data_IF_447637775548
#
_entry.id   IF_447637775548
#
_cell.length_a   1.000
_cell.length_b   1.000
_cell.length_c   1.000
_cell.angle_alpha   90.00
_cell.angle_beta   90.00
_cell.angle_gamma   90.00
#
_symmetry.space_group_name_H-M   'P 1'
#
loop_
_entity.id
_entity.type
_entity.pdbx_description
1 polymer ?
#
# COMPACT_ATOMS: atom_id res chain seq x y z
N UNK A 1 -12.00 2.36 2.81
CA UNK A 1 -10.64 1.73 3.08
C UNK A 1 -10.85 1.58 4.77
N UNK A 2 -11.16 0.53 5.36
CA UNK A 2 -10.90 0.04 6.93
C UNK A 2 -9.35 0.45 7.16
N UNK A 3 -8.92 1.03 8.14
CA UNK A 3 -7.39 1.21 8.38
C UNK A 3 -6.90 -0.30 9.13
N UNK A 4 -6.00 -1.21 8.82
CA UNK A 4 -6.08 -2.06 9.54
C UNK A 4 -4.89 -1.98 10.51
N UNK A 5 -4.62 -2.61 12.07
CA UNK A 5 -3.97 -2.23 12.86
C UNK A 5 -3.17 -3.64 13.33
N UNK A 6 -2.16 -3.55 13.67
CA UNK A 6 -1.50 -4.85 14.63
C UNK A 6 -1.18 -4.71 15.85
N UNK A 7 -1.59 -5.60 16.90
CA UNK A 7 -1.28 -5.78 18.24
C UNK A 7 0.11 -6.42 18.73
N UNK A 8 0.68 -6.35 19.35
CA UNK A 8 1.81 -7.23 20.00
C UNK A 8 1.25 -7.80 21.23
N UNK A 9 1.81 -9.32 21.39
CA UNK A 9 0.98 -9.49 23.49
C UNK A 9 1.41 -8.12 24.18
N UNK A 10 2.29 -7.66 24.22
CA UNK A 10 2.58 -6.89 25.13
C UNK A 10 1.75 -5.38 24.97
N UNK A 11 0.79 -5.56 24.64
CA UNK A 11 -0.76 -4.34 24.07
C UNK A 11 0.20 -3.42 23.18
N UNK A 12 1.22 -3.40 22.60
CA UNK A 12 1.87 -2.36 21.82
C UNK A 12 1.17 -2.32 20.14
N UNK A 13 0.98 -1.25 19.84
CA UNK A 13 0.09 -1.06 18.59
C UNK A 13 1.43 -0.94 17.49
N UNK A 14 1.21 -1.41 16.58
CA UNK A 14 1.51 -0.99 15.15
C UNK A 14 0.65 -0.73 13.39
N UNK A 15 1.32 -0.36 12.73
CA UNK A 15 0.77 0.24 11.53
C UNK A 15 0.25 -1.36 10.95
N UNK A 16 0.65 -2.65 11.12
CA UNK A 16 0.59 -3.28 10.53
C UNK A 16 1.43 -4.53 10.84
N UNK A 17 0.98 -6.19 10.63
CA UNK A 17 1.92 -6.98 10.83
C UNK A 17 3.32 -7.09 9.96
N UNK A 18 3.62 -6.48 9.14
CA UNK A 18 4.96 -6.40 8.42
C UNK A 18 5.65 -5.54 9.10
N UNK A 19 5.40 -4.76 9.86
CA UNK A 19 6.05 -3.67 11.09
C UNK A 19 5.98 -3.46 12.31
N UNK A 20 6.03 -4.97 12.64
CA UNK A 20 6.22 -4.85 14.32
C UNK A 20 7.52 -5.04 14.69
N UNK A 21 8.24 -3.88 14.53
CA UNK A 21 9.57 -3.77 15.31
C UNK A 21 9.46 -2.17 16.14
N UNK A 22 10.15 -2.34 16.70
CA UNK A 22 10.25 -0.99 17.99
C UNK A 22 10.12 0.63 17.49
N UNK A 23 10.68 0.79 16.20
CA UNK A 23 11.18 2.12 15.14
C UNK A 23 9.24 2.43 14.62
N UNK A 24 8.49 1.25 14.31
CA UNK A 24 7.40 1.73 14.08
C UNK A 24 5.87 1.16 14.77
N UNK A 25 6.72 1.46 16.10
CA UNK A 25 5.13 1.47 17.50
C UNK A 25 4.82 2.78 17.17
N UNK A 26 3.34 2.61 17.33
CA UNK A 26 2.35 4.01 16.83
C UNK A 26 1.50 4.13 18.41
N UNK A 27 1.99 3.40 19.30
CA UNK A 27 0.80 3.88 21.23
C UNK A 27 0.87 2.13 21.17
N UNK A 28 0.06 1.95 22.51
CA UNK A 28 -0.30 1.18 23.06
C UNK A 28 -1.26 1.11 23.32
N UNK A 29 -1.91 -0.01 23.80
CA UNK A 29 -3.81 -0.12 24.10
C UNK A 29 -3.77 0.79 25.23
N UNK A 30 -3.36 0.47 26.20
CA UNK A 30 -3.49 1.60 27.19
C UNK A 30 -3.31 3.14 26.98
N UNK A 31 -2.63 3.70 26.57
CA UNK A 31 -2.26 5.06 26.01
C UNK A 31 -2.63 5.62 24.88
N UNK A 32 -3.23 4.33 24.14
CA UNK A 32 -3.69 4.69 22.98
C UNK A 32 -2.67 4.94 21.45
N UNK A 33 -3.00 6.22 20.62
CA UNK A 33 -2.47 6.49 19.45
C UNK A 33 -0.99 7.57 19.86
N UNK A 34 -0.01 6.82 19.37
CA UNK A 34 0.74 8.32 19.05
C UNK A 34 0.98 8.75 17.73
N UNK A 35 -0.01 9.99 17.66
CA UNK A 35 -0.28 10.69 16.30
C UNK A 35 0.46 11.68 15.71
N UNK A 36 1.43 11.46 16.78
CA UNK A 36 2.94 12.20 15.59
C UNK A 36 3.84 11.44 14.77
N UNK A 37 3.79 10.37 15.40
CA UNK A 37 4.60 8.89 15.34
C UNK A 37 3.76 8.61 13.86
N UNK A 38 2.40 8.02 13.94
CA UNK A 38 1.71 8.03 12.89
C UNK A 38 1.78 9.15 11.30
N UNK A 39 1.67 10.13 12.02
CA UNK A 39 2.24 11.51 10.76
C UNK A 39 3.49 11.29 10.45
N UNK A 40 4.54 11.26 11.26
CA UNK A 40 5.98 10.33 11.04
C UNK A 40 5.73 9.90 9.91
N UNK A 41 5.47 8.36 10.12
CA UNK A 41 5.54 7.16 8.91
C UNK A 41 4.78 7.58 7.67
N UNK A 42 3.45 8.33 8.18
CA UNK A 42 2.59 8.61 6.95
C UNK A 42 3.61 9.54 5.90
N UNK A 43 4.39 10.46 6.33
CA UNK A 43 5.16 11.60 5.64
C UNK A 43 6.22 10.66 4.84
N UNK A 44 7.06 9.40 5.63
CA UNK A 44 7.85 8.74 4.78
C UNK A 44 7.23 8.16 3.74
N UNK A 45 6.25 7.74 3.74
CA UNK A 45 5.13 6.78 2.68
C UNK A 45 5.37 8.37 1.44
N UNK A 46 5.18 9.30 2.22
CA UNK A 46 4.50 10.29 0.76
C UNK A 46 6.02 10.71 0.16
N UNK A 47 7.20 10.41 1.37
CA UNK A 47 8.17 10.68 0.38
C UNK A 47 9.07 9.62 -0.90
N UNK A 48 8.28 8.38 0.20
CA UNK A 48 9.04 6.92 -0.95
C UNK A 48 8.12 7.66 -2.07
N UNK A 49 7.17 7.62 -2.47
CA UNK A 49 5.99 8.25 -3.45
C UNK A 49 6.13 9.29 -4.13
N UNK A 50 7.01 9.59 -3.60
CA UNK A 50 7.31 11.67 -4.83
C UNK A 50 7.40 11.05 -6.56
N UNK A 51 7.63 10.11 -6.84
CA UNK A 51 7.76 9.68 -8.48
C UNK A 51 5.96 9.29 -8.72
N UNK A 52 5.17 8.76 -7.73
CA UNK A 52 3.97 8.28 -8.11
C UNK A 52 3.44 9.72 -8.81
N UNK A 53 3.50 11.24 -8.45
CA UNK A 53 3.19 12.18 -8.55
C UNK A 53 2.66 12.55 -10.10
N UNK A 54 3.75 11.81 -10.80
CA UNK A 54 3.46 11.99 -12.78
C UNK A 54 3.39 10.75 -12.95
N UNK A 55 3.00 9.53 -12.13
CA UNK A 55 2.98 8.31 -12.71
C UNK A 55 1.19 8.23 -13.34
N UNK A 56 1.20 7.82 -14.82
CA UNK A 56 -0.51 7.45 -15.36
C UNK A 56 -0.73 6.24 -13.82
N UNK A 57 -0.35 5.55 -13.54
CA UNK A 57 -1.23 4.37 -13.03
C UNK A 57 -1.14 4.30 -11.15
N UNK A 58 -1.22 5.83 -10.45
CA UNK A 58 -0.81 5.86 -8.92
C UNK A 58 -2.50 5.05 -8.55
N UNK A 59 -3.21 5.77 -9.20
CA UNK A 59 -4.67 5.15 -8.48
C UNK A 59 -4.87 3.93 -8.46
N UNK A 60 -4.53 3.15 -9.72
CA UNK A 60 -4.39 1.63 -10.11
C UNK A 60 -3.55 0.85 -8.79
N UNK A 61 -2.24 0.91 -8.81
CA UNK A 61 -1.81 0.32 -7.85
C UNK A 61 -1.30 0.79 -6.53
N UNK A 62 -1.85 2.03 -5.92
CA UNK A 62 -1.66 2.65 -4.69
C UNK A 62 -0.38 3.41 -4.31
N UNK A 63 0.80 3.25 -4.97
CA UNK A 63 2.18 3.21 -4.45
C UNK A 63 2.90 2.07 -3.72
N UNK A 64 4.09 2.00 -3.25
CA UNK A 64 4.66 1.15 -2.52
C UNK A 64 4.38 1.52 -0.98
N UNK A 65 4.11 0.41 -0.39
CA UNK A 65 3.52 0.32 1.28
C UNK A 65 4.96 1.03 1.84
N UNK A 66 4.57 1.26 3.52
CA UNK A 66 5.44 1.83 4.10
C UNK A 66 6.90 0.75 4.37
N UNK A 67 6.58 -0.51 4.51
CA UNK A 67 7.42 -1.70 4.60
C UNK A 67 8.20 -1.80 3.31
N UNK A 68 7.53 -1.70 2.08
CA UNK A 68 8.30 -1.55 0.89
C UNK A 68 8.97 -0.28 0.90
N UNK A 69 8.79 0.66 0.98
CA UNK A 69 9.63 1.86 1.00
C UNK A 69 11.35 2.04 2.12
N UNK A 70 10.90 0.81 3.19
CA UNK A 70 11.78 1.53 3.85
C UNK A 70 12.57 -0.45 3.45
N UNK A 71 12.66 -1.37 3.05
CA UNK A 71 12.74 -2.79 2.83
C UNK A 71 13.40 -3.13 2.05
N UNK A 72 13.26 -2.21 0.41
CA UNK A 72 13.53 -2.38 -0.76
C UNK A 72 15.12 -1.23 -1.36
N UNK A 73 15.96 -1.57 -1.84
CA UNK A 73 16.31 -0.35 -2.45
C UNK A 73 15.93 0.39 -3.69
N UNK A 74 16.69 1.85 -4.27
CA UNK A 74 16.10 2.55 -5.37
C UNK A 74 16.06 1.00 -6.59
N UNK A 75 17.01 1.03 -6.77
CA UNK A 75 16.90 -0.07 -8.12
C UNK A 75 16.17 -1.35 -7.87
N UNK A 76 15.41 -2.13 -6.82
CA UNK A 76 14.26 -2.68 -6.59
C UNK A 76 12.97 -2.00 -6.42
N UNK A 77 12.88 -0.73 -6.12
CA UNK A 77 11.65 -0.21 -6.52
C UNK A 77 11.40 0.06 -7.95
N UNK A 78 12.30 0.80 -8.38
CA UNK A 78 12.16 0.96 -9.97
C UNK A 78 11.86 -0.52 -10.87
N UNK A 79 11.89 -1.76 -10.06
CA UNK A 79 11.79 -3.06 -10.84
C UNK A 79 10.42 -2.99 -10.49
N UNK A 80 9.97 -2.97 -8.97
CA UNK A 80 8.46 -3.19 -8.53
C UNK A 80 7.54 -2.13 -8.96
N UNK A 81 7.64 -1.12 -9.63
CA UNK A 81 6.81 0.13 -10.37
C UNK A 81 6.75 -0.60 -11.47
N UNK A 82 7.98 -0.90 -12.23
CA UNK A 82 7.59 -1.53 -13.83
C UNK A 82 6.93 -2.26 -13.76
N UNK A 83 7.19 -3.10 -12.74
CA UNK A 83 5.97 -4.85 -12.84
C UNK A 83 4.88 -4.30 -12.45
N UNK A 84 4.47 -3.69 -11.75
CA UNK A 84 3.02 -3.38 -11.54
C UNK A 84 2.19 -2.05 -12.53
N UNK A 85 3.08 -1.77 -13.59
CA UNK A 85 2.14 -0.87 -14.64
C UNK A 85 2.29 -1.70 -15.34
N UNK A 86 2.95 -2.94 -15.51
CA UNK A 86 2.26 -4.42 -16.69
C UNK A 86 1.57 -4.91 -16.24
N UNK A 87 1.38 -5.04 -14.86
CA UNK A 87 0.10 -5.66 -14.11
C UNK A 87 -0.82 -5.11 -14.61
N UNK A 88 -1.14 -3.51 -14.80
CA UNK A 88 -2.04 -3.00 -14.24
C UNK A 88 -3.17 -2.72 -16.35
N UNK A 89 -1.79 -2.72 -16.99
CA UNK A 89 -2.30 -3.13 -18.46
C UNK A 89 -2.71 -3.96 -18.81
N UNK A 90 -2.09 -5.34 -18.05
CA UNK A 90 -2.81 -6.65 -18.39
C UNK A 90 -4.79 -6.43 -17.92
N UNK A 91 -4.64 -5.91 -16.72
CA UNK A 91 -5.70 -5.74 -16.11
C UNK A 91 -6.31 -4.79 -16.48
N UNK A 92 -6.17 -4.04 -17.26
CA UNK A 92 -6.83 -2.83 -17.91
C UNK A 92 -7.59 -3.74 -19.53
N UNK A 93 -6.90 -4.52 -20.06
CA UNK A 93 -7.04 -5.75 -21.61
C UNK A 93 -8.06 -6.48 -21.06
N UNK A 94 -7.70 -7.41 -19.93
CA UNK A 94 -9.03 -8.16 -19.31
C UNK A 94 -9.99 -8.06 -19.34
N UNK A 95 -10.39 -6.55 -18.39
CA UNK A 95 -11.58 -5.52 -17.88
C UNK A 95 -12.28 -5.39 -19.37
N UNK A 96 -11.92 -4.88 -19.89
CA UNK A 96 -12.33 -4.49 -21.49
C UNK A 96 -12.68 -5.37 -22.21
N UNK A 97 -11.48 -6.46 -22.50
CA UNK A 97 -12.27 -7.35 -23.54
C UNK A 97 -13.60 -8.15 -22.64
N UNK A 98 -13.60 -8.49 -21.23
CA UNK A 98 -14.44 -8.78 -20.45
C UNK A 98 -15.82 -8.15 -21.00
N UNK A 99 -15.55 -6.72 -20.87
CA UNK A 99 -16.92 -6.39 -20.86
C UNK A 99 -17.16 -6.33 -22.75
N UNK A 100 -16.80 -6.17 -23.21
CA UNK A 100 -17.16 -6.39 -24.46
C UNK A 100 -17.41 -8.06 -25.15
N UNK A 101 -16.67 -8.55 -24.63
CA UNK A 101 -17.00 -9.99 -24.91
C UNK A 101 -18.12 -11.24 -24.16
N UNK A 102 -18.51 -10.72 -22.90
CA UNK A 102 -19.06 -11.49 -21.77
C UNK A 102 -19.46 -10.21 -21.17
N UNK A 103 -19.92 -9.53 -20.98
CA UNK A 103 -20.90 -8.49 -20.00
C UNK A 103 -21.40 -9.32 -18.71
N UNK A 104 -22.21 -9.99 -19.17
CA UNK A 104 -23.19 -10.92 -18.08
C UNK A 104 -22.30 -11.18 -16.77
N UNK A 105 -20.65 -11.84 -17.24
CA UNK A 105 -19.83 -12.13 -16.31
C UNK A 105 -19.76 -10.74 -15.50
N UNK A 106 -19.61 -9.95 -15.58
CA UNK A 106 -19.43 -8.35 -14.50
C UNK A 106 -20.55 -8.59 -12.94
N UNK A 107 -21.34 -9.15 -13.66
CA UNK A 107 -22.78 -9.01 -12.88
C UNK A 107 -22.45 -10.05 -11.55
N UNK A 108 -21.62 -10.71 -11.40
CA UNK A 108 -21.28 -11.36 -9.81
C UNK A 108 -19.76 -10.75 -9.29
N UNK A 109 -19.80 -9.37 -9.49
CA UNK A 109 -18.60 -8.68 -9.01
C UNK A 109 -19.35 -7.13 -9.04
N UNK A 110 -20.48 -6.90 -9.00
CA UNK A 110 -21.08 -5.48 -9.31
C UNK A 110 -22.12 -5.95 -8.42
#
# INVERSE_FOLDING_TARGET
MENIIAVSPDFKLYPCDMLMWDDYEIGTVEEGFNVDKIVTLSNQVKEGRKLCNSCWNKYMCGGLCLSEVNALSEEQRGITCRIQREISKCKIYLYTYIVENNPSYMNNFL
#
